data_IF_876981979724
#
_entry.id   IF_876981979724
#
_cell.length_a   1.000
_cell.length_b   1.000
_cell.length_c   1.000
_cell.angle_alpha   90.00
_cell.angle_beta   90.00
_cell.angle_gamma   90.00
#
_symmetry.space_group_name_H-M   'P 1'
#
loop_
_entity.id
_entity.type
_entity.pdbx_description
1 polymer ?
#
# COMPACT_ATOMS: atom_id res chain seq x y z
N UNK A 1 17.18 -14.91 -0.24
CA UNK A 1 16.71 -15.26 0.78
C UNK A 1 16.81 -13.75 1.98
N UNK A 2 17.79 -13.08 1.45
CA UNK A 2 17.29 -11.90 2.43
C UNK A 2 16.51 -11.02 2.05
N UNK A 3 16.13 -10.86 0.39
CA UNK A 3 14.98 -10.28 -0.19
C UNK A 3 13.58 -10.81 0.57
N UNK A 4 13.44 -12.35 0.71
CA UNK A 4 12.44 -12.72 1.22
C UNK A 4 12.19 -12.52 2.95
N UNK A 5 13.00 -12.35 3.44
CA UNK A 5 12.88 -11.87 5.18
C UNK A 5 12.13 -10.38 4.97
N UNK A 6 13.22 -9.57 4.20
CA UNK A 6 12.81 -8.49 4.49
C UNK A 6 10.97 -8.13 3.73
N UNK A 7 10.49 -8.61 2.91
CA UNK A 7 9.65 -8.82 2.11
C UNK A 7 8.25 -10.00 3.64
N UNK A 8 8.56 -11.23 3.60
CA UNK A 8 7.71 -11.32 4.35
C UNK A 8 7.41 -10.32 5.75
N UNK A 9 8.74 -10.08 6.54
CA UNK A 9 9.00 -9.20 7.88
C UNK A 9 7.58 -8.04 7.69
N UNK A 10 7.75 -7.42 6.49
CA UNK A 10 7.66 -5.68 6.51
C UNK A 10 5.64 -5.66 5.79
N UNK A 11 5.93 -6.54 4.94
CA UNK A 11 4.54 -6.97 4.36
C UNK A 11 3.25 -7.26 5.32
N UNK A 12 4.21 -8.26 6.85
CA UNK A 12 3.05 -8.97 7.70
C UNK A 12 3.16 -7.70 8.64
N UNK A 13 3.71 -7.06 8.74
CA UNK A 13 3.81 -5.88 10.03
C UNK A 13 2.67 -4.90 9.58
N UNK A 14 3.15 -4.43 8.43
CA UNK A 14 1.79 -3.29 8.03
C UNK A 14 0.38 -3.34 8.25
N UNK A 15 -0.46 -4.84 7.83
CA UNK A 15 -1.41 -5.21 8.61
C UNK A 15 -1.50 -5.25 10.20
N UNK A 16 -1.04 -5.94 10.26
CA UNK A 16 -0.91 -5.96 12.20
C UNK A 16 -0.60 -4.61 12.65
N UNK A 17 0.07 -3.58 11.89
CA UNK A 17 0.28 -2.35 12.51
C UNK A 17 -1.51 -1.49 12.38
N UNK A 18 -1.68 -1.87 11.15
CA UNK A 18 -3.16 -0.84 11.07
C UNK A 18 -4.21 -1.33 11.75
N UNK A 19 -4.26 -3.01 12.37
CA UNK A 19 -5.56 -3.37 12.58
C UNK A 19 -5.20 -3.05 14.39
N UNK A 20 -3.97 -2.95 15.04
CA UNK A 20 -3.78 -1.95 16.30
C UNK A 20 -3.78 -0.74 16.54
N UNK A 21 -3.40 -0.20 15.40
CA UNK A 21 -4.38 1.35 15.27
C UNK A 21 -5.42 2.00 15.42
N UNK A 22 -6.39 1.13 14.41
CA UNK A 22 -7.79 1.04 14.58
C UNK A 22 -8.21 0.54 16.19
N UNK A 23 -7.95 -0.54 16.76
CA UNK A 23 -8.03 -1.14 17.80
C UNK A 23 -7.60 0.27 18.97
N UNK A 24 -6.69 1.01 18.84
CA UNK A 24 -6.12 1.99 19.59
C UNK A 24 -7.12 3.36 19.20
N UNK A 25 -7.32 3.76 18.13
CA UNK A 25 -8.77 4.58 17.95
C UNK A 25 -9.84 4.03 18.55
N UNK A 26 -10.25 2.58 18.75
CA UNK A 26 -11.69 2.19 19.19
C UNK A 26 -11.60 2.56 21.30
N UNK A 27 -10.72 2.00 21.35
CA UNK A 27 -10.46 2.42 22.46
C UNK A 27 -10.84 3.60 22.65
N UNK A 28 -9.43 4.79 22.59
CA UNK A 28 -9.43 5.92 22.81
C UNK A 28 -11.06 6.64 22.54
N UNK A 29 -11.74 6.58 21.57
CA UNK A 29 -12.94 6.93 21.14
C UNK A 29 -13.99 6.89 21.59
N UNK A 30 -14.69 5.13 21.29
CA UNK A 30 -15.49 4.68 22.11
C UNK A 30 -15.68 4.17 23.56
N UNK A 31 -14.61 3.69 23.96
CA UNK A 31 -14.13 3.18 25.40
C UNK A 31 -13.81 4.74 26.38
N UNK A 32 -13.71 5.83 25.97
CA UNK A 32 -12.91 6.95 26.82
C UNK A 32 -11.68 6.43 27.19
N UNK A 33 -10.92 5.57 26.77
CA UNK A 33 -9.75 5.11 27.65
C UNK A 33 -8.76 6.24 27.99
N UNK A 34 -8.43 6.52 29.05
CA UNK A 34 -7.04 7.62 29.02
C UNK A 34 -5.95 7.03 28.73
N UNK A 35 -5.09 7.93 28.37
CA UNK A 35 -3.84 7.86 27.72
C UNK A 35 -2.60 6.72 28.59
N UNK A 36 -2.95 6.93 30.16
CA UNK A 36 -2.55 6.01 31.39
C UNK A 36 -2.97 4.60 30.67
N UNK A 37 -3.92 4.49 30.60
CA UNK A 37 -4.41 2.58 30.12
C UNK A 37 -4.25 2.29 28.75
N UNK A 38 -4.15 3.54 27.94
CA UNK A 38 -3.57 3.13 26.43
C UNK A 38 -2.03 2.87 26.61
N UNK A 39 -1.09 3.62 27.00
CA UNK A 39 0.35 3.50 27.36
C UNK A 39 0.84 2.02 28.46
N UNK A 40 -0.19 1.36 29.39
CA UNK A 40 0.22 0.30 29.52
C UNK A 40 -0.58 -1.20 28.63
N UNK A 41 -0.96 -0.64 27.36
CA UNK A 41 -1.25 -1.99 26.31
C UNK A 41 -0.88 -1.16 25.32
N UNK A 42 0.43 -0.32 25.00
CA UNK A 42 1.24 0.18 23.97
C UNK A 42 2.50 -1.05 23.99
N UNK A 43 2.65 -1.44 24.95
CA UNK A 43 3.96 -2.11 25.15
C UNK A 43 3.43 -3.87 24.32
N UNK A 44 2.18 -3.85 24.75
CA UNK A 44 1.31 -4.99 23.90
C UNK A 44 1.24 -5.11 22.22
N UNK A 45 0.70 -4.19 22.13
CA UNK A 45 0.86 -4.05 20.67
C UNK A 45 2.02 -3.54 19.92
N UNK A 46 3.23 -3.01 19.94
CA UNK A 46 4.31 -3.49 19.44
C UNK A 46 4.94 -4.73 19.74
N UNK A 47 4.78 -5.58 20.70
CA UNK A 47 4.52 -6.49 20.85
C UNK A 47 4.31 -7.74 19.86
N UNK A 48 3.37 -7.42 19.57
CA UNK A 48 2.41 -8.23 18.36
C UNK A 48 2.96 -7.85 16.85
N UNK A 49 3.62 -6.52 16.85
CA UNK A 49 4.21 -6.25 15.90
C UNK A 49 5.72 -7.00 15.17
N UNK A 50 6.07 -8.02 16.51
CA UNK A 50 7.39 -8.47 16.77
C UNK A 50 7.17 -9.78 16.00
N UNK A 51 5.73 -10.47 15.79
CA UNK A 51 5.20 -11.52 15.12
C UNK A 51 5.88 -11.26 13.84
N UNK A 52 5.69 -11.26 12.92
CA UNK A 52 6.16 -11.57 11.89
C UNK A 52 7.92 -11.42 11.75
N UNK A 53 8.63 -10.74 12.42
CA UNK A 53 9.79 -10.87 12.26
C UNK A 53 10.48 -11.88 13.11
N UNK A 54 9.90 -12.91 14.43
CA UNK A 54 9.90 -14.02 14.56
C UNK A 54 9.43 -14.97 13.26
N UNK A 55 8.42 -14.89 13.06
CA UNK A 55 8.26 -16.15 12.00
C UNK A 55 8.96 -16.24 10.79
N UNK A 56 9.92 -15.01 10.25
CA UNK A 56 10.53 -14.83 9.76
C UNK A 56 12.01 -15.12 10.03
N UNK A 57 12.53 -15.27 10.85
CA UNK A 57 13.31 -16.07 11.52
C UNK A 57 13.37 -17.38 11.48
N UNK A 58 12.18 -17.47 11.66
CA UNK A 58 11.83 -19.63 11.72
C UNK A 58 11.74 -20.01 10.28
N UNK A 59 11.08 -19.26 9.39
CA UNK A 59 11.48 -19.71 8.20
C UNK A 59 13.01 -19.43 7.60
N UNK A 60 13.62 -18.67 8.08
CA UNK A 60 15.23 -18.74 7.42
C UNK A 60 16.05 -19.65 8.09
N UNK A 61 15.44 -20.00 9.62
CA UNK A 61 16.07 -21.51 9.91
C UNK A 61 15.89 -22.81 9.09
N UNK A 62 14.53 -22.59 8.64
CA UNK A 62 13.96 -23.73 7.93
C UNK A 62 14.52 -23.74 6.98
N UNK A 63 15.06 -22.66 5.69
CA UNK A 63 15.76 -22.63 4.68
C UNK A 63 14.41 -22.32 3.72
N UNK A 64 13.31 -21.91 4.25
CA UNK A 64 12.14 -21.83 3.42
C UNK A 64 12.16 -20.62 1.87
N UNK A 65 12.64 -19.84 2.72
CA UNK A 65 12.96 -18.63 1.01
C UNK A 65 13.54 -18.94 0.33
N UNK A 66 12.93 -19.13 -0.64
CA UNK A 66 13.58 -19.43 -2.44
C UNK A 66 12.48 -18.63 -3.30
N UNK A 67 13.09 -18.72 -4.58
CA UNK A 67 12.82 -17.64 -5.57
C UNK A 67 11.65 -18.48 -5.77
N UNK A 68 10.39 -17.16 -6.26
CA UNK A 68 8.91 -17.55 -6.76
C UNK A 68 9.35 -17.41 -8.25
N UNK A 69 8.05 -16.89 -8.57
CA UNK A 69 8.00 -16.74 -10.30
C UNK A 69 8.07 -15.08 -10.58
N UNK A 70 8.32 -14.11 -8.98
CA UNK A 70 8.40 -12.55 -8.99
C UNK A 70 9.50 -12.02 -8.15
N UNK A 71 9.12 -12.74 -7.28
CA UNK A 71 10.28 -12.11 -5.82
C UNK A 71 10.07 -13.65 -4.90
N UNK A 72 11.29 -13.80 -4.02
CA UNK A 72 12.44 -14.59 -3.03
C UNK A 72 10.92 -14.48 -2.12
N UNK A 73 10.15 -15.34 -2.03
CA UNK A 73 9.51 -15.52 -0.81
C UNK A 73 9.33 -17.28 -0.27
N UNK A 74 8.40 -17.17 0.96
CA UNK A 74 8.03 -18.78 1.28
C UNK A 74 7.75 -19.94 0.45
N UNK A 75 8.54 -20.55 -0.32
CA UNK A 75 8.12 -21.37 -1.63
C UNK A 75 9.24 -22.77 -1.07
N UNK A 76 8.26 -24.01 -1.68
CA UNK A 76 9.15 -24.95 -2.10
C UNK A 76 9.97 -25.13 -3.33
N UNK A 77 11.70 -25.75 -3.21
CA UNK A 77 12.53 -25.66 -5.19
C UNK A 77 12.85 -27.05 -4.56
N UNK A 78 12.78 -27.51 -6.25
CA UNK A 78 12.20 -26.53 -7.28
C UNK A 78 10.96 -26.13 -7.18
N UNK A 79 10.77 -25.18 -8.10
CA UNK A 79 9.46 -24.79 -8.34
C UNK A 79 8.62 -26.01 -9.00
N UNK A 80 7.32 -26.09 -8.01
CA UNK A 80 6.44 -26.67 -7.96
C UNK A 80 6.53 -28.15 -7.63
N UNK A 81 7.44 -28.29 -7.05
CA UNK A 81 7.67 -29.10 -6.36
C UNK A 81 6.78 -29.97 -5.10
N UNK A 82 6.17 -29.04 -4.34
CA UNK A 82 5.06 -29.62 -3.57
C UNK A 82 3.75 -29.75 -4.27
N UNK A 83 3.47 -29.36 -5.17
CA UNK A 83 2.62 -30.33 -5.90
C UNK A 83 2.57 -31.49 -7.05
N UNK A 84 3.42 -31.30 -7.53
CA UNK A 84 3.80 -32.87 -8.19
C UNK A 84 3.99 -33.43 -7.66
N UNK A 85 3.29 -35.18 -8.07
CA UNK A 85 3.55 -36.01 -7.22
C UNK A 85 4.87 -36.71 -7.86
N UNK A 86 5.79 -37.38 -7.57
CA UNK A 86 7.19 -37.92 -7.81
C UNK A 86 8.13 -36.88 -8.15
N UNK A 87 8.33 -35.42 -7.46
CA UNK A 87 9.19 -34.68 -7.26
C UNK A 87 9.93 -34.74 -5.99
N UNK A 88 10.98 -34.98 -5.73
CA UNK A 88 10.97 -34.36 -3.86
C UNK A 88 11.77 -33.06 -3.86
N UNK A 89 11.40 -32.51 -3.22
CA UNK A 89 11.15 -30.87 -3.15
C UNK A 89 12.69 -31.02 -2.16
N UNK A 90 13.45 -30.66 -2.53
CA UNK A 90 14.85 -30.28 -2.03
C UNK A 90 15.25 -29.30 -0.62
N UNK A 91 14.41 -27.98 -0.62
CA UNK A 91 13.85 -27.39 0.42
C UNK A 91 12.23 -26.85 0.12
N UNK A 92 12.40 -26.55 1.22
CA UNK A 92 10.85 -26.10 1.67
C UNK A 92 9.17 -27.35 1.65
N UNK A 93 9.78 -28.35 2.68
CA UNK A 93 8.69 -29.23 2.17
C UNK A 93 7.52 -29.07 3.19
N UNK A 94 8.06 -28.07 4.40
CA UNK A 94 6.74 -27.42 5.12
C UNK A 94 6.00 -26.42 4.87
N UNK A 95 5.91 -25.59 3.41
CA UNK A 95 6.21 -24.34 3.03
C UNK A 95 4.44 -24.33 3.15
N UNK A 96 3.96 -24.92 2.84
CA UNK A 96 1.87 -24.71 3.20
C UNK A 96 1.48 -24.47 4.15
N UNK A 97 2.14 -24.93 5.40
CA UNK A 97 1.73 -24.47 6.67
C UNK A 97 2.24 -22.99 7.20
N UNK A 98 3.88 -23.34 6.64
CA UNK A 98 3.99 -21.45 7.56
C UNK A 98 3.58 -20.85 6.19
N UNK A 99 3.15 -21.02 5.52
CA UNK A 99 2.28 -19.73 4.97
C UNK A 99 1.01 -19.54 5.60
N UNK A 100 0.52 -20.38 5.81
CA UNK A 100 -1.06 -20.14 6.11
C UNK A 100 -0.51 -19.44 7.71
N UNK A 101 0.15 -20.14 8.34
CA UNK A 101 1.12 -19.58 9.89
C UNK A 101 0.97 -18.16 9.87
N UNK A 102 2.02 -17.84 8.81
CA UNK A 102 2.98 -16.34 8.80
C UNK A 102 2.67 -15.61 8.47
N UNK A 103 1.60 -15.97 7.05
CA UNK A 103 0.75 -14.89 6.09
C UNK A 103 -0.57 -14.64 6.34
N UNK A 104 -0.85 -16.17 5.89
CA UNK A 104 -2.42 -16.13 6.11
C UNK A 104 -3.22 -15.99 7.55
N UNK A 105 -2.95 -16.02 8.35
CA UNK A 105 -3.87 -15.98 9.51
C UNK A 105 -3.45 -14.41 10.07
N UNK A 106 -2.10 -13.97 10.23
CA UNK A 106 -2.59 -12.61 10.49
C UNK A 106 -3.23 -11.81 9.59
N UNK A 107 -2.84 -11.67 8.39
CA UNK A 107 -3.75 -10.92 7.06
C UNK A 107 -5.23 -11.10 7.77
N UNK A 108 -5.68 -12.23 7.89
CA UNK A 108 -7.19 -12.62 8.33
C UNK A 108 -7.86 -12.00 9.20
N UNK A 109 -6.90 -12.06 10.83
CA UNK A 109 -7.10 -11.45 12.02
C UNK A 109 -6.84 -9.89 11.72
N UNK A 110 -6.15 -9.37 10.84
CA UNK A 110 -5.82 -7.58 10.94
C UNK A 110 -7.25 -7.32 10.00
N UNK A 111 -7.41 -8.16 8.78
CA UNK A 111 -8.36 -7.91 8.53
C UNK A 111 -10.01 -7.60 8.94
N UNK A 112 -10.35 -8.90 9.63
CA UNK A 112 -11.54 -8.78 10.41
C UNK A 112 -11.29 -7.50 11.71
N UNK A 113 -10.64 -7.68 12.03
CA UNK A 113 -9.84 -6.60 13.36
C UNK A 113 -10.12 -5.44 12.96
N UNK A 114 -9.77 -4.57 11.73
CA UNK A 114 -9.93 -3.64 11.46
C UNK A 114 -11.67 -3.42 10.64
N UNK A 115 -12.12 -4.32 10.55
CA UNK A 115 -13.52 -3.95 9.65
C UNK A 115 -14.39 -3.72 10.64
N UNK A 116 -14.17 -4.65 11.69
CA UNK A 116 -15.58 -5.03 13.37
C UNK A 116 -15.07 -3.49 13.77
N UNK A 117 -13.57 -3.09 14.30
CA UNK A 117 -12.94 -2.17 14.88
C UNK A 117 -13.76 -0.47 14.36
N UNK A 118 -13.73 -0.43 13.16
CA UNK A 118 -14.71 0.46 12.64
C UNK A 118 -15.88 0.58 12.19
N UNK A 119 -16.17 -0.71 12.09
CA UNK A 119 -18.09 -0.57 12.26
C UNK A 119 -18.62 -0.05 13.52
N UNK A 120 -18.01 -0.53 14.43
CA UNK A 120 -18.32 -0.24 16.12
C UNK A 120 -17.61 1.34 16.11
N UNK A 121 -16.66 1.87 15.47
CA UNK A 121 -15.94 2.91 15.84
C UNK A 121 -17.91 3.96 14.51
N UNK A 122 -17.86 3.53 13.88
CA UNK A 122 -18.36 4.24 12.52
C UNK A 122 -20.35 4.77 13.02
N UNK A 123 -20.56 2.91 13.79
CA UNK A 123 -22.24 2.96 14.68
C UNK A 123 -21.92 4.02 16.28
N UNK A 124 -20.91 4.13 16.70
CA UNK A 124 -20.69 4.56 17.87
C UNK A 124 -20.75 6.52 17.56
N UNK A 125 -20.01 6.83 16.47
CA UNK A 125 -19.95 8.29 15.60
C UNK A 125 -21.58 8.62 15.38
N UNK A 126 -21.96 7.85 14.50
CA UNK A 126 -23.78 7.82 14.19
C UNK A 126 -24.27 8.09 15.48
N UNK A 127 -23.73 7.60 16.54
CA UNK A 127 -25.31 7.56 17.20
C UNK A 127 -24.89 8.63 18.64
N UNK A 128 -23.69 8.83 18.32
CA UNK A 128 -23.18 10.14 19.32
C UNK A 128 -23.42 11.38 18.37
N UNK A 129 -23.77 11.10 16.96
CA UNK A 129 -24.40 12.99 16.27
C UNK A 129 -25.48 12.97 16.29
N UNK A 130 -26.82 11.61 16.14
CA UNK A 130 -28.05 12.00 16.45
C UNK A 130 -28.14 12.15 18.16
N UNK A 131 -26.97 12.03 18.86
CA UNK A 131 -27.66 12.64 20.39
C UNK A 131 -27.31 14.13 20.91
N UNK A 132 -26.51 14.40 19.78
CA UNK A 132 -25.33 15.70 19.52
C UNK A 132 -26.35 16.76 19.09
N UNK A 133 -27.81 17.17 19.52
CA UNK A 133 -28.46 18.51 18.47
C UNK A 133 -27.36 19.61 18.65
N UNK A 134 -26.31 19.71 18.77
CA UNK A 134 -24.89 19.92 18.07
C UNK A 134 -24.67 20.10 17.13
N UNK A 135 -24.16 21.27 15.90
CA UNK A 135 -23.68 20.98 14.43
C UNK A 135 -22.03 21.36 15.31
N UNK A 136 -21.56 19.57 15.19
CA UNK A 136 -20.11 19.21 15.55
C UNK A 136 -19.51 18.65 14.52
N UNK A 137 -19.47 19.62 12.94
CA UNK A 137 -18.46 19.33 11.93
C UNK A 137 -17.25 18.73 12.04
N UNK A 138 -16.83 19.28 13.02
CA UNK A 138 -15.58 18.50 13.94
C UNK A 138 -15.92 17.08 13.15
N UNK A 139 -17.11 16.44 14.20
CA UNK A 139 -16.78 15.10 14.57
C UNK A 139 -17.49 14.00 13.07
N UNK A 140 -18.17 14.93 12.15
CA UNK A 140 -18.59 14.72 10.84
C UNK A 140 -16.78 14.64 9.84
N UNK A 141 -16.04 15.36 10.03
CA UNK A 141 -14.84 14.85 9.44
C UNK A 141 -14.12 13.66 9.92
N UNK A 142 -14.13 13.58 11.49
CA UNK A 142 -13.43 12.40 11.86
C UNK A 142 -14.03 11.26 11.38
N UNK A 143 -15.42 11.02 11.38
CA UNK A 143 -15.81 10.39 10.77
C UNK A 143 -15.89 9.50 9.18
N UNK A 144 -15.79 10.96 8.38
CA UNK A 144 -15.77 10.90 6.81
C UNK A 144 -14.28 10.52 6.65
N UNK A 145 -13.43 10.59 7.84
CA UNK A 145 -11.94 9.98 7.56
C UNK A 145 -11.74 8.74 7.83
N UNK A 146 -12.31 8.41 8.81
CA UNK A 146 -12.05 6.95 9.28
C UNK A 146 -12.94 6.34 8.41
N UNK A 147 -14.07 6.38 7.67
CA UNK A 147 -14.96 5.79 6.32
C UNK A 147 -13.74 5.68 5.25
N UNK A 148 -12.58 6.86 4.71
CA UNK A 148 -11.87 6.45 3.38
C UNK A 148 -10.73 6.01 3.97
N UNK A 149 -10.40 5.70 5.42
CA UNK A 149 -9.21 4.89 5.13
C UNK A 149 -9.70 3.80 5.68
N UNK A 150 -10.72 3.45 6.10
CA UNK A 150 -11.05 1.69 5.71
C UNK A 150 -11.63 1.63 4.49
N UNK A 151 -12.40 2.33 3.64
CA UNK A 151 -12.22 1.73 2.17
C UNK A 151 -10.92 1.91 1.50
N UNK A 152 -10.12 2.30 1.69
CA UNK A 152 -8.56 2.42 1.43
C UNK A 152 -7.76 1.02 1.58
N UNK A 153 -8.37 0.85 2.71
CA UNK A 153 -7.51 -0.41 3.30
C UNK A 153 -8.03 -1.82 2.83
N UNK A 154 -9.31 -1.76 2.66
CA UNK A 154 -10.31 -2.68 1.62
C UNK A 154 -10.23 -2.93 0.50
N UNK A 155 -9.96 -1.93 -0.08
CA UNK A 155 -9.69 -1.95 -1.24
C UNK A 155 -7.75 -2.29 -2.10
N UNK A 156 -6.78 -1.79 -0.87
CA UNK A 156 -5.64 -2.67 -1.31
C UNK A 156 -5.77 -4.11 -0.90
N UNK A 157 -6.20 -4.59 0.76
CA UNK A 157 -5.63 -5.44 0.99
C UNK A 157 -6.63 -6.38 0.73
N UNK A 158 -7.97 -6.70 0.02
CA UNK A 158 -8.76 -7.57 -0.46
C UNK A 158 -8.25 -8.22 -1.82
N UNK A 159 -7.47 -7.91 -3.13
CA UNK A 159 -6.96 -8.37 -3.57
C UNK A 159 -6.04 -9.29 -2.92
N UNK A 160 -5.24 -8.94 -2.27
CA UNK A 160 -3.93 -9.55 -1.77
C UNK A 160 -4.77 -11.00 -0.78
N UNK A 161 -5.91 -10.75 0.38
CA UNK A 161 -6.45 -11.55 0.75
C UNK A 161 -6.44 -12.82 -0.37
N UNK A 162 -7.89 -12.33 -1.05
CA UNK A 162 -8.30 -13.23 -2.33
C UNK A 162 -7.29 -13.72 -2.89
N UNK A 163 -6.13 -13.41 -3.37
CA UNK A 163 -4.82 -14.22 -3.67
C UNK A 163 -4.25 -15.01 -2.89
N UNK A 164 -4.29 -14.63 -1.80
CA UNK A 164 -3.88 -15.55 -0.56
C UNK A 164 -4.13 -16.78 -0.64
N UNK A 165 -5.82 -16.65 -0.44
CA UNK A 165 -6.66 -17.59 -0.04
C UNK A 165 -6.76 -18.59 -1.46
N UNK A 166 -6.50 -17.95 -2.21
CA UNK A 166 -6.55 -18.58 -4.04
C UNK A 166 -5.17 -19.95 -4.18
N UNK A 167 -4.46 -19.02 -3.75
CA UNK A 167 -2.77 -19.60 -4.17
C UNK A 167 -2.58 -20.73 -2.89
N UNK A 168 -3.39 -20.27 -1.41
CA UNK A 168 -3.36 -21.32 -0.38
C UNK A 168 -3.95 -22.70 -0.65
N UNK A 169 -5.46 -22.33 -1.20
CA UNK A 169 -6.18 -23.54 -1.31
C UNK A 169 -6.40 -24.09 -2.60
N UNK A 170 -6.29 -23.70 -3.55
CA UNK A 170 -6.35 -23.62 -5.30
C UNK A 170 -5.08 -24.03 -5.75
N UNK A 171 -4.16 -23.72 -4.99
CA UNK A 171 -2.55 -23.91 -6.01
C UNK A 171 -2.27 -22.86 -7.07
N UNK A 172 -3.65 -21.82 -6.95
CA UNK A 172 -3.64 -20.44 -8.08
C UNK A 172 -2.37 -20.39 -7.99
N UNK A 173 -1.53 -20.04 -9.16
CA UNK A 173 0.08 -19.09 -9.14
C UNK A 173 -0.49 -18.47 -10.37
N UNK A 174 -1.31 -17.82 -10.81
CA UNK A 174 -1.74 -16.99 -11.51
C UNK A 174 -0.89 -15.80 -12.07
N UNK A 175 -0.10 -15.71 -12.87
CA UNK A 175 0.43 -13.97 -12.96
C UNK A 175 0.01 -13.08 -13.05
N UNK A 176 -1.85 -13.00 -13.68
CA UNK A 176 -2.62 -12.08 -13.28
C UNK A 176 -2.85 -11.45 -11.69
N UNK A 177 -2.90 -12.54 -11.53
CA UNK A 177 -3.07 -11.98 -9.51
C UNK A 177 -2.23 -11.32 -8.82
N UNK A 178 -1.25 -12.25 -9.33
CA UNK A 178 0.25 -11.13 -8.99
C UNK A 178 0.95 -9.99 -9.30
N UNK A 179 0.17 -9.40 -10.88
CA UNK A 179 0.52 -8.22 -11.24
C UNK A 179 -0.76 -7.04 -10.65
N UNK A 180 -1.89 -7.94 -10.32
CA UNK A 180 -3.09 -6.97 -9.53
C UNK A 180 -2.27 -6.59 -8.27
N UNK A 181 -1.78 -7.69 -7.50
CA UNK A 181 -1.39 -7.31 -5.74
C UNK A 181 -0.04 -6.51 -6.12
N UNK A 182 1.03 -6.80 -7.08
CA UNK A 182 2.24 -5.95 -7.37
C UNK A 182 1.83 -4.54 -7.31
N UNK A 183 0.58 -4.04 -7.70
CA UNK A 183 0.28 -2.65 -8.36
C UNK A 183 -0.55 -2.31 -7.10
N UNK A 184 -1.52 -2.54 -6.69
CA UNK A 184 -2.61 -2.50 -4.99
C UNK A 184 -1.65 -2.16 -3.92
N UNK A 185 -0.36 -2.56 -3.75
CA UNK A 185 -0.22 -2.83 -2.23
C UNK A 185 1.11 -1.44 -1.86
N UNK A 186 1.93 -0.86 -2.87
CA UNK A 186 2.56 -0.12 -2.84
C UNK A 186 1.60 1.14 -2.85
N UNK A 187 0.23 1.63 -3.76
CA UNK A 187 -0.97 2.32 -3.51
C UNK A 187 -0.75 2.97 -1.85
N UNK A 188 -0.88 2.01 -1.05
CA UNK A 188 -1.36 2.18 0.79
C UNK A 188 -0.61 3.31 1.14
N UNK A 189 0.40 3.74 1.07
CA UNK A 189 1.15 4.72 1.40
C UNK A 189 0.95 6.02 0.33
N UNK A 190 0.06 6.15 -0.74
CA UNK A 190 -0.48 6.96 -1.57
C UNK A 190 -1.90 6.97 -0.76
N UNK A 191 -2.60 6.26 -0.68
CA UNK A 191 -3.97 6.26 -0.06
C UNK A 191 -3.67 6.95 1.30
N UNK A 192 -2.96 6.25 2.46
CA UNK A 192 -2.65 6.95 3.79
C UNK A 192 -2.50 8.17 3.91
N UNK A 193 -1.42 8.81 3.00
CA UNK A 193 -1.35 10.11 2.66
C UNK A 193 -2.73 11.05 2.06
N UNK A 194 -2.88 10.54 1.47
CA UNK A 194 -4.65 10.85 0.97
C UNK A 194 -5.14 11.00 2.33
N UNK A 195 -5.60 10.21 3.12
CA UNK A 195 -6.36 10.47 4.57
C UNK A 195 -5.98 11.07 5.19
N UNK A 196 -4.52 11.50 5.32
CA UNK A 196 -3.81 11.92 6.16
C UNK A 196 -3.77 13.54 6.19
N UNK A 197 -3.60 13.75 4.93
CA UNK A 197 -3.60 15.03 4.18
C UNK A 197 -4.90 15.98 4.31
N UNK A 198 -4.46 16.46 6.07
CA UNK A 198 -5.29 17.16 6.23
C UNK A 198 -5.90 18.96 5.69
N UNK A 199 -7.03 18.27 4.75
CA UNK A 199 -8.11 20.23 4.55
C UNK A 199 -7.20 20.75 3.74
N UNK A 200 -5.92 21.10 3.38
CA UNK A 200 -5.36 22.06 2.40
C UNK A 200 -5.20 21.71 1.34
N UNK A 201 -5.32 20.28 0.59
CA UNK A 201 -4.95 19.96 -0.17
C UNK A 201 -6.62 19.52 -1.36
N UNK A 202 -7.12 19.98 -2.04
CA UNK A 202 -8.41 19.29 -2.61
C UNK A 202 -7.69 18.18 -3.45
N UNK A 203 -8.00 16.93 -3.79
CA UNK A 203 -7.50 16.03 -4.03
C UNK A 203 -7.65 16.34 -5.80
N UNK A 204 -8.31 17.55 -6.10
CA UNK A 204 -8.59 18.15 -7.28
C UNK A 204 -6.98 18.45 -7.79
N UNK A 205 -6.68 19.46 -6.50
CA UNK A 205 -5.52 20.06 -6.38
C UNK A 205 -4.05 19.62 -7.29
N UNK A 206 -3.93 17.99 -6.05
CA UNK A 206 -3.35 17.04 -6.08
C UNK A 206 -2.98 16.72 -7.80
N UNK A 207 -4.06 16.17 -8.83
CA UNK A 207 -4.02 16.05 -9.98
C UNK A 207 -3.84 16.75 -10.10
N UNK A 208 -4.10 18.22 -10.26
CA UNK A 208 -4.06 18.49 -11.06
C UNK A 208 -2.35 19.14 -11.24
N UNK A 209 -1.79 19.18 -9.69
CA UNK A 209 -0.26 19.42 -9.59
C UNK A 209 0.58 18.38 -10.55
N UNK A 210 -0.11 16.78 -10.59
CA UNK A 210 0.54 15.61 -10.84
C UNK A 210 0.19 15.90 -12.40
N UNK A 211 -0.91 16.28 -13.03
CA UNK A 211 -1.05 16.69 -14.61
C UNK A 211 0.20 17.54 -14.86
N UNK A 212 0.43 18.95 -14.12
CA UNK A 212 1.31 19.46 -14.19
C UNK A 212 2.89 19.35 -14.56
N UNK A 213 3.45 18.48 -13.67
CA UNK A 213 4.43 17.66 -13.48
C UNK A 213 4.67 16.78 -14.63
N UNK A 214 3.65 15.86 -14.98
CA UNK A 214 3.62 15.64 -16.47
C UNK A 214 3.95 16.09 -17.54
N UNK A 215 3.14 17.20 -18.21
CA UNK A 215 3.37 17.90 -19.08
C UNK A 215 4.58 18.43 -18.69
N UNK A 216 4.95 19.33 -17.61
CA UNK A 216 6.77 19.57 -17.96
C UNK A 216 7.73 18.39 -17.55
N UNK A 217 7.40 17.46 -17.54
CA UNK A 217 8.42 16.53 -17.95
C UNK A 217 8.34 16.23 -19.58
N UNK A 218 7.42 16.33 -20.13
CA UNK A 218 6.69 15.63 -21.77
C UNK A 218 7.31 16.76 -22.35
N UNK A 219 7.61 18.25 -21.77
CA UNK A 219 8.05 19.09 -22.55
C UNK A 219 9.31 19.17 -22.14
N UNK A 220 10.13 18.95 -21.40
CA UNK A 220 11.99 18.64 -20.84
C UNK A 220 12.12 17.55 -22.05
N UNK A 221 11.50 16.15 -22.21
CA UNK A 221 12.22 15.39 -22.90
C UNK A 221 12.58 15.20 -24.48
N UNK A 222 11.66 16.58 -24.64
CA UNK A 222 11.43 16.90 -26.26
C UNK A 222 12.84 17.98 -26.95
N UNK A 223 13.90 18.14 -25.69
CA UNK A 223 14.62 19.49 -25.98
C UNK A 223 16.38 18.35 -26.05
N UNK A 224 16.14 17.44 -25.39
CA UNK A 224 17.49 16.75 -25.45
C UNK A 224 17.84 15.90 -26.59
N UNK A 225 17.53 16.11 -27.45
CA UNK A 225 17.52 14.87 -28.61
C UNK A 225 18.49 15.96 -30.12
N UNK A 226 18.98 16.63 -30.17
CA UNK A 226 19.35 17.37 -31.41
C UNK A 226 20.79 17.70 -31.02
N UNK A 227 21.62 17.05 -30.51
CA UNK A 227 23.26 17.79 -30.34
C UNK A 227 24.10 16.40 -30.55
N UNK A 228 23.55 15.51 -31.30
CA UNK A 228 24.78 14.34 -31.79
C UNK A 228 24.56 14.10 -33.01
N UNK A 229 24.69 15.40 -34.48
CA UNK A 229 25.24 14.79 -35.60
C UNK A 229 25.41 16.35 -36.30
N UNK A 230 26.67 16.72 -35.43
CA UNK A 230 27.45 17.60 -36.31
C UNK A 230 28.88 17.08 -36.57
N UNK A 231 29.05 16.04 -37.80
CA UNK A 231 30.18 16.30 -38.48
C UNK A 231 30.24 16.56 -39.62
N UNK A 232 30.42 17.53 -40.37
CA UNK A 232 30.26 18.64 -41.94
C UNK A 232 30.31 20.07 -41.05
N UNK A 233 31.72 20.53 -41.80
CA UNK A 233 32.15 21.68 -41.85
C UNK A 233 31.08 22.51 -42.40
N UNK A 234 30.45 23.46 -42.32
CA UNK A 234 30.58 25.10 -43.58
C UNK A 234 29.86 26.30 -42.62
N UNK A 235 30.79 27.22 -42.75
CA UNK A 235 30.67 28.72 -42.26
C UNK A 235 29.21 29.51 -42.67
N UNK A 236 29.39 30.43 -40.70
CA UNK A 236 29.03 31.59 -41.36
C UNK A 236 27.66 31.85 -41.21
N UNK A 237 26.84 31.97 -39.91
CA UNK A 237 26.18 33.77 -39.98
C UNK A 237 25.23 33.40 -38.45
N UNK A 238 26.00 34.54 -37.61
CA UNK A 238 24.73 35.29 -36.68
C UNK A 238 23.36 35.00 -36.81
N UNK A 239 22.58 34.31 -36.07
CA UNK A 239 21.33 34.46 -36.46
C UNK A 239 20.71 34.04 -34.71
N UNK A 240 20.69 35.24 -33.94
CA UNK A 240 19.92 35.45 -32.75
C UNK A 240 18.50 34.43 -32.65
N UNK A 241 17.72 33.81 -32.99
CA UNK A 241 16.96 33.24 -32.93
C UNK A 241 15.90 32.23 -31.75
N UNK A 242 15.23 32.92 -30.88
CA UNK A 242 14.04 31.98 -30.69
C UNK A 242 13.80 31.86 -28.88
N UNK A 243 14.19 32.41 -28.30
CA UNK A 243 13.73 31.86 -26.94
C UNK A 243 12.35 32.52 -26.71
N UNK A 244 11.35 32.00 -27.15
CA UNK A 244 10.29 32.55 -27.01
C UNK A 244 9.10 31.55 -27.25
N UNK A 245 8.98 29.86 -27.55
CA UNK A 245 8.13 29.78 -27.33
C UNK A 245 7.31 28.25 -26.62
N UNK A 246 7.95 28.55 -25.08
CA UNK A 246 7.26 27.72 -23.95
C UNK A 246 5.81 28.29 -23.77
N UNK A 247 6.03 29.61 -23.60
CA UNK A 247 5.03 30.68 -23.24
C UNK A 247 3.50 30.32 -23.22
N UNK A 248 3.33 29.74 -24.79
CA UNK A 248 1.89 30.09 -25.76
C UNK A 248 1.24 29.08 -25.50
N UNK A 249 1.60 27.56 -24.94
CA UNK A 249 0.99 26.55 -24.84
C UNK A 249 0.10 26.59 -23.58
N UNK A 250 0.68 27.10 -22.55
CA UNK A 250 0.05 27.15 -20.71
C UNK A 250 -1.19 28.38 -21.23
N UNK A 251 -1.38 29.08 -22.05
CA UNK A 251 -2.52 30.42 -22.15
C UNK A 251 -4.04 29.44 -22.99
N UNK A 252 -3.66 28.13 -23.04
CA UNK A 252 -5.26 27.69 -23.62
C UNK A 252 -5.57 26.75 -22.71
N UNK A 253 -5.36 26.59 -21.85
CA UNK A 253 -5.96 25.19 -20.93
C UNK A 253 -6.92 26.46 -19.92
N UNK A 254 -6.40 28.09 -19.39
CA UNK A 254 -7.22 28.48 -18.65
C UNK A 254 -8.66 29.08 -19.01
N UNK A 255 -9.74 28.66 -19.98
CA UNK A 255 -10.60 28.76 -20.77
C UNK A 255 -11.78 27.95 -21.12
N UNK A 256 -11.53 26.52 -20.82
CA UNK A 256 -12.31 25.67 -20.89
C UNK A 256 -12.75 24.87 -19.55
N UNK A 257 -12.94 25.67 -18.35
CA UNK A 257 -13.83 25.56 -16.86
C UNK A 257 -14.77 26.60 -16.57
N UNK A 258 -16.02 26.93 -17.72
CA UNK A 258 -16.99 27.04 -16.79
C UNK A 258 -17.85 26.15 -16.94
#
# INVERSE_FOLDING_TARGET
TAQGFAVQTFTIAVPIYNAMLCLYFLLFIRYNWNEERLRKVEPLMHGMALYPLAFAIACLQKELFNPTTSFCWISGYPLGCVESVGVDCLRGKETKMFRILASGVPLAVSFVTVVVSMSMLCLFVYQQEIRSQRNNDHSLQVFFQACRYVAAYVFIWAPTSIFTVLTTRYNYNGFTGLIIVSMTVPLQGVFNAMVYSKSTVSFSDLIRSFKRTILQLCCRGVISYDESSSDSDDDVSETYIGETRCSSVAKISSVAVN
#
